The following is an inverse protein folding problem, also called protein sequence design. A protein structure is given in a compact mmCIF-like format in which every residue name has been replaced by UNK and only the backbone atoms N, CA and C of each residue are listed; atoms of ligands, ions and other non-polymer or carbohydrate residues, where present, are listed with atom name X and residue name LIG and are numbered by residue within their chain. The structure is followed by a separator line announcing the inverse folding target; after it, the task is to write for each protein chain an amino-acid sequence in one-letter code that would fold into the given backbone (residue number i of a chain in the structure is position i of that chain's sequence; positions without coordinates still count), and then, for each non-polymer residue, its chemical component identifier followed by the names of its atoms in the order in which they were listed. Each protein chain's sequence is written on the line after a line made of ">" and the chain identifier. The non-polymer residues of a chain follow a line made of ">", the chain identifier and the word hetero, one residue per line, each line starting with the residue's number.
data_IF_897079819349
#
_entry.id   IF_897079819349
#
_cell.length_a   1.000
_cell.length_b   1.000
_cell.length_c   1.000
_cell.angle_alpha   90.00
_cell.angle_beta   90.00
_cell.angle_gamma   90.00
#
_symmetry.space_group_name_H-M   'P 1'
#
loop_
_entity.id
_entity.type
_entity.pdbx_description
1 polymer ?
#
# COMPACT_ATOMS: atom_id res chain seq x y z
N UNK A 1 -20.19 27.03 -12.78
CA UNK A 1 -19.63 26.88 -13.89
C UNK A 1 -18.16 25.94 -13.54
N UNK A 2 -17.66 24.93 -13.73
CA UNK A 2 -16.80 24.31 -13.25
C UNK A 2 -15.74 24.36 -14.11
N UNK A 3 -14.81 24.95 -13.78
CA UNK A 3 -13.63 25.81 -14.25
C UNK A 3 -12.87 24.90 -14.89
N UNK A 4 -12.82 23.36 -15.13
CA UNK A 4 -11.55 22.94 -15.97
C UNK A 4 -12.53 22.19 -17.30
N UNK A 5 -14.13 22.26 -17.30
CA UNK A 5 -14.74 21.49 -18.42
C UNK A 5 -14.28 21.87 -19.76
N UNK A 6 -13.52 22.66 -20.06
CA UNK A 6 -13.31 23.95 -21.22
C UNK A 6 -12.15 23.35 -21.73
N UNK A 7 -11.14 23.24 -20.83
CA UNK A 7 -9.66 22.58 -21.50
C UNK A 7 -9.60 21.95 -21.96
N UNK A 8 -8.31 21.64 -22.89
CA UNK A 8 -7.94 20.79 -23.31
C UNK A 8 -7.57 19.72 -22.68
N UNK A 9 -6.93 18.42 -22.68
CA UNK A 9 -6.58 17.07 -22.34
C UNK A 9 -4.80 17.27 -21.77
N UNK A 10 -4.21 18.07 -22.77
CA UNK A 10 -3.03 18.78 -22.29
C UNK A 10 -3.27 20.04 -21.18
N UNK A 11 -3.73 20.73 -21.55
CA UNK A 11 -4.07 21.93 -20.11
C UNK A 11 -4.77 20.94 -18.98
N UNK A 12 -5.67 20.68 -19.46
CA UNK A 12 -5.74 19.54 -17.87
C UNK A 12 -4.68 19.04 -16.78
N UNK A 13 -3.62 18.32 -17.34
CA UNK A 13 -2.35 17.57 -17.48
C UNK A 13 -2.00 19.22 -16.82
N UNK A 14 -1.47 19.64 -16.96
CA UNK A 14 -0.72 20.99 -16.73
C UNK A 14 -1.30 21.76 -15.48
N UNK A 15 -2.34 21.63 -15.39
CA UNK A 15 -2.88 22.34 -14.22
C UNK A 15 -2.84 20.77 -13.25
N UNK A 16 -2.56 19.78 -13.46
CA UNK A 16 -2.39 18.86 -12.47
C UNK A 16 -1.04 19.23 -11.79
N UNK A 17 0.27 19.33 -12.94
CA UNK A 17 1.50 19.37 -12.10
C UNK A 17 1.47 21.04 -11.17
N UNK A 18 0.66 21.56 -11.83
CA UNK A 18 0.70 23.31 -10.65
C UNK A 18 -0.22 23.26 -9.94
N UNK A 19 -0.51 22.10 -9.36
CA UNK A 19 -2.04 22.35 -8.23
C UNK A 19 -1.16 22.47 -6.93
N UNK A 20 -0.09 21.94 -6.80
CA UNK A 20 0.88 21.92 -5.48
C UNK A 20 0.07 20.79 -4.44
N UNK A 21 0.32 20.68 -3.25
CA UNK A 21 -0.21 19.29 -2.55
C UNK A 21 -1.60 18.81 -2.46
N UNK A 22 -2.46 19.64 -3.00
CA UNK A 22 -3.78 19.42 -3.11
C UNK A 22 -4.83 19.83 -4.38
N UNK A 23 -4.92 18.84 -5.03
CA UNK A 23 -5.76 18.51 -6.10
C UNK A 23 -7.04 19.44 -6.26
N UNK A 24 -7.64 20.17 -6.97
CA UNK A 24 -9.24 20.59 -6.82
C UNK A 24 -10.06 20.13 -7.26
N UNK A 25 -11.06 19.77 -6.51
CA UNK A 25 -11.91 18.75 -6.68
C UNK A 25 -13.38 19.32 -8.07
N UNK A 26 -12.78 20.30 -8.57
CA UNK A 26 -13.52 20.46 -9.81
C UNK A 26 -12.47 19.31 -10.85
N UNK A 27 -10.83 19.83 -10.63
CA UNK A 27 -9.94 19.24 -11.98
C UNK A 27 -10.17 18.23 -11.54
N UNK A 28 -10.12 17.09 -10.21
CA UNK A 28 -10.26 15.97 -10.15
C UNK A 28 -11.45 15.43 -10.88
N UNK A 29 -12.98 15.73 -10.69
CA UNK A 29 -13.99 15.64 -11.41
C UNK A 29 -13.61 16.04 -13.75
N UNK A 30 -13.18 16.62 -13.70
CA UNK A 30 -13.07 17.16 -14.56
C UNK A 30 -11.84 15.89 -15.66
N UNK A 31 -10.86 14.92 -14.82
CA UNK A 31 -9.98 14.16 -15.42
C UNK A 31 -10.64 12.68 -15.01
N UNK A 32 -11.56 12.79 -14.09
CA UNK A 32 -12.48 11.21 -13.94
C UNK A 32 -13.52 11.36 -15.16
N UNK A 33 -13.73 12.09 -15.58
CA UNK A 33 -14.73 12.06 -16.68
C UNK A 33 -14.28 11.99 -17.96
N UNK A 34 -12.80 12.06 -17.92
CA UNK A 34 -11.85 11.79 -19.43
C UNK A 34 -11.01 11.21 -19.09
N UNK A 35 -11.43 9.64 -18.34
CA UNK A 35 -10.41 8.76 -18.15
C UNK A 35 -9.68 8.21 -19.27
N UNK A 36 -10.38 7.85 -20.15
CA UNK A 36 -10.33 6.91 -21.44
C UNK A 36 -9.39 7.43 -22.20
N UNK A 37 -9.19 9.22 -22.37
CA UNK A 37 -8.37 9.71 -22.95
C UNK A 37 -7.56 9.98 -22.36
N UNK A 38 -7.39 10.16 -21.39
CA UNK A 38 -6.32 10.68 -20.61
C UNK A 38 -5.46 9.48 -19.77
N UNK A 39 -5.83 8.47 -19.72
CA UNK A 39 -4.88 7.55 -19.13
C UNK A 39 -3.81 7.06 -19.25
N UNK A 40 -3.34 7.41 -20.85
CA UNK A 40 -2.40 6.54 -21.45
C UNK A 40 -1.07 7.75 -20.89
N UNK A 41 -1.55 8.98 -20.81
CA UNK A 41 -0.78 10.33 -21.02
C UNK A 41 -0.56 10.62 -19.02
N UNK A 42 -1.45 10.25 -18.63
CA UNK A 42 -1.36 10.24 -17.26
C UNK A 42 -0.74 8.96 -16.77
N UNK A 43 -0.39 7.83 -17.22
CA UNK A 43 0.22 6.49 -17.02
C UNK A 43 2.05 6.93 -17.69
N UNK A 44 2.18 8.03 -18.74
CA UNK A 44 3.42 8.02 -19.06
C UNK A 44 3.66 9.05 -17.78
N UNK A 45 3.46 10.57 -17.94
CA UNK A 45 3.87 11.54 -16.78
C UNK A 45 3.82 11.12 -15.65
N UNK A 46 3.35 9.83 -14.56
CA UNK A 46 3.48 9.28 -13.30
C UNK A 46 4.84 8.52 -13.48
N UNK A 47 5.33 7.78 -14.64
CA UNK A 47 6.38 7.00 -14.27
C UNK A 47 7.96 7.82 -14.81
N UNK A 48 7.15 8.83 -15.81
CA UNK A 48 8.36 10.01 -15.41
C UNK A 48 8.57 11.20 -14.33
N UNK A 49 7.55 10.88 -13.73
CA UNK A 49 7.82 12.30 -12.29
C UNK A 49 8.63 11.40 -11.20
N UNK A 50 8.93 10.18 -11.40
CA UNK A 50 10.03 9.55 -10.70
C UNK A 50 11.15 9.67 -10.65
N UNK A 51 11.45 10.46 -11.92
CA UNK A 51 12.77 11.04 -12.07
C UNK A 51 12.83 12.27 -11.91
N UNK A 52 11.96 12.68 -11.19
CA UNK A 52 12.01 14.35 -10.86
C UNK A 52 13.27 14.38 -9.50
N UNK A 53 13.89 15.85 -9.89
CA UNK A 53 14.68 16.56 -8.95
C UNK A 53 14.90 17.68 -8.85
N UNK A 54 13.52 18.37 -8.47
CA UNK A 54 13.31 20.37 -8.73
C UNK A 54 13.71 20.81 -7.61
N UNK A 55 15.00 21.95 -8.09
CA UNK A 55 16.53 22.35 -7.49
C UNK A 55 15.82 23.47 -6.02
N UNK A 56 13.89 23.50 -6.14
CA UNK A 56 13.17 24.29 -5.38
C UNK A 56 12.34 23.40 -4.41
N UNK A 57 12.63 23.17 -3.36
CA UNK A 57 11.99 22.52 -2.52
C UNK A 57 9.76 22.93 -2.54
N UNK A 58 9.49 23.91 -2.32
CA UNK A 58 8.48 24.35 -2.42
C UNK A 58 8.05 24.10 -3.94
N UNK A 59 8.52 23.85 -4.95
CA UNK A 59 8.04 23.75 -5.97
C UNK A 59 6.57 22.83 -6.15
N UNK A 60 5.47 23.47 -6.74
CA UNK A 60 4.45 22.57 -6.53
C UNK A 60 3.96 20.87 -7.49
N UNK A 61 5.73 20.98 -8.47
CA UNK A 61 5.17 19.60 -9.47
C UNK A 61 6.21 18.59 -8.26
N UNK A 62 6.50 19.02 -7.15
CA UNK A 62 6.69 17.60 -6.11
C UNK A 62 5.68 16.89 -5.86
N UNK A 63 4.37 17.20 -6.13
CA UNK A 63 3.25 16.36 -6.49
C UNK A 63 2.77 15.96 -6.98
N UNK A 64 3.25 16.15 -8.47
CA UNK A 64 2.58 15.55 -9.70
C UNK A 64 2.94 13.94 -9.68
N UNK A 65 3.40 13.17 -8.76
CA UNK A 65 3.77 12.21 -8.86
C UNK A 65 2.63 11.38 -7.77
N UNK A 66 2.25 11.69 -6.58
CA UNK A 66 1.05 11.53 -5.74
C UNK A 66 -0.04 11.84 -6.63
N UNK A 67 -0.39 12.69 -7.24
CA UNK A 67 -1.75 13.43 -8.36
C UNK A 67 -2.05 12.41 -9.10
N UNK A 68 -0.70 12.12 -9.78
CA UNK A 68 -0.99 11.02 -11.30
C UNK A 68 -1.54 9.44 -10.50
N UNK A 69 -0.67 9.43 -9.29
CA UNK A 69 -0.70 7.83 -8.78
C UNK A 69 -2.08 7.29 -8.08
N UNK A 70 -2.64 8.49 -7.28
CA UNK A 70 -3.64 8.50 -7.00
C UNK A 70 -4.80 8.38 -7.86
N UNK A 71 -4.89 9.07 -9.13
CA UNK A 71 -5.89 9.13 -10.68
C UNK A 71 -5.81 8.16 -10.99
N UNK A 72 -4.56 6.94 -11.00
CA UNK A 72 -3.98 5.73 -11.97
C UNK A 72 -5.18 4.43 -10.39
N UNK A 73 -4.80 4.92 -9.19
CA UNK A 73 -5.56 4.30 -8.74
C UNK A 73 -7.09 4.14 -8.72
N UNK A 74 -7.63 5.47 -8.66
CA UNK A 74 -9.23 5.87 -9.29
C UNK A 74 -9.77 5.61 -10.20
N UNK A 75 -8.79 5.12 -11.34
CA UNK A 75 -8.78 4.33 -12.46
C UNK A 75 -8.99 3.11 -12.65
N UNK A 76 -8.35 2.17 -11.63
CA UNK A 76 -7.69 1.18 -11.16
C UNK A 76 -7.08 0.44 -12.52
N UNK A 77 -5.68 1.31 -13.12
CA UNK A 77 -5.47 1.32 -14.74
C UNK A 77 -4.15 0.25 -14.52
N UNK A 78 -4.45 -0.92 -14.56
CA UNK A 78 -3.67 -1.80 -14.07
C UNK A 78 -1.96 -2.09 -14.37
N UNK A 79 -1.73 -0.88 -15.73
CA UNK A 79 -0.47 -0.77 -16.34
C UNK A 79 0.37 0.17 -14.98
N UNK A 80 0.15 0.91 -14.30
CA UNK A 80 0.63 1.65 -13.37
C UNK A 80 1.29 0.62 -12.55
N UNK A 81 0.55 -0.86 -12.45
CA UNK A 81 1.36 -1.52 -11.02
C UNK A 81 2.59 -1.82 -10.69
N UNK A 82 3.15 -1.98 -12.05
CA UNK A 82 5.12 -1.79 -12.19
C UNK A 82 5.47 -0.83 -11.41
N UNK A 83 4.72 0.35 -11.96
CA UNK A 83 5.78 1.38 -10.83
C UNK A 83 5.44 1.93 -9.38
N UNK A 84 3.99 1.49 -9.05
CA UNK A 84 4.25 0.81 -7.85
C UNK A 84 4.68 -0.10 -6.70
N UNK A 85 5.18 -1.53 -7.72
CA UNK A 85 5.89 -2.00 -7.69
C UNK A 85 7.42 -1.36 -6.83
N UNK A 86 8.46 -0.54 -8.02
CA UNK A 86 9.23 0.10 -8.06
C UNK A 86 9.24 0.96 -6.79
N UNK A 87 8.12 1.47 -6.63
CA UNK A 87 8.22 2.24 -5.56
C UNK A 87 8.29 1.63 -4.24
N UNK A 88 7.78 0.37 -3.90
CA UNK A 88 7.85 -0.04 -2.79
C UNK A 88 8.69 -1.44 -2.42
N UNK A 89 9.59 -1.54 -3.80
CA UNK A 89 10.80 -2.10 -3.89
C UNK A 89 11.88 -1.89 -3.22
N UNK A 90 11.71 -0.24 -3.19
CA UNK A 90 12.57 1.06 -2.70
C UNK A 90 12.29 2.08 -1.95
N UNK A 91 12.26 1.71 -0.63
CA UNK A 91 11.47 3.06 0.00
C UNK A 91 12.71 3.63 0.11
N UNK A 92 13.96 3.72 0.57
CA UNK A 92 14.85 4.87 0.73
C UNK A 92 14.71 5.70 -0.50
N UNK A 93 14.57 5.29 -1.58
CA UNK A 93 14.26 6.31 -2.67
C UNK A 93 13.02 6.87 -3.05
N UNK A 94 12.01 6.14 -2.63
CA UNK A 94 10.67 6.37 -2.41
C UNK A 94 9.94 6.74 -1.16
N UNK A 95 10.54 7.34 0.06
CA UNK A 95 9.58 6.59 1.06
C UNK A 95 8.59 8.11 0.70
N UNK A 96 8.51 9.65 0.32
CA UNK A 96 7.89 10.27 0.79
C UNK A 96 6.71 9.84 -0.13
N UNK A 97 6.70 8.81 -0.90
CA UNK A 97 5.91 8.33 -2.31
C UNK A 97 5.20 7.27 -1.58
N UNK A 98 5.83 6.67 -0.65
CA UNK A 98 5.46 5.68 -0.16
C UNK A 98 4.26 5.91 1.37
N UNK A 99 4.90 7.17 2.02
CA UNK A 99 3.60 7.32 2.99
C UNK A 99 2.92 8.12 2.08
N UNK A 100 2.79 8.85 1.00
CA UNK A 100 1.48 9.38 0.11
C UNK A 100 0.62 7.60 0.16
N UNK A 101 1.03 6.88 -0.61
CA UNK A 101 0.09 5.64 -1.15
C UNK A 101 -0.18 4.63 0.09
N UNK A 102 0.38 4.52 1.22
CA UNK A 102 0.27 3.44 2.36
C UNK A 102 -0.14 2.14 1.48
N UNK A 103 -1.52 1.99 2.41
CA UNK A 103 -2.16 0.56 2.07
C UNK A 103 -2.97 1.30 0.47
N UNK A 104 -2.95 2.18 -0.12
CA UNK A 104 -3.78 2.41 -0.83
C UNK A 104 -3.91 1.95 -2.40
N UNK A 105 -3.04 0.86 -2.85
CA UNK A 105 -2.63 0.36 -4.10
C UNK A 105 -3.64 -0.85 -3.85
N UNK A 106 -4.04 -2.00 -2.52
CA UNK A 106 -5.34 -2.54 -2.00
C UNK A 106 -6.71 -2.21 -2.98
N UNK A 107 -6.64 -0.66 -3.59
CA UNK A 107 -7.74 -0.59 -4.49
C UNK A 107 -7.92 -0.88 -5.86
N UNK A 108 -6.76 -1.70 -6.43
CA UNK A 108 -6.49 -2.15 -7.72
C UNK A 108 -7.36 -3.27 -7.54
N UNK A 109 -6.82 -3.67 -6.49
CA UNK A 109 -7.98 -5.34 -6.21
C UNK A 109 -7.13 -6.59 -6.24
N UNK A 110 -7.23 -7.72 -6.98
CA UNK A 110 -7.24 -9.03 -7.25
C UNK A 110 -5.90 -8.85 -8.49
N UNK A 111 -6.08 -8.08 -9.34
CA UNK A 111 -4.89 -7.87 -10.30
C UNK A 111 -3.44 -7.48 -9.27
N UNK A 112 -3.33 -6.99 -8.28
CA UNK A 112 -2.53 -6.37 -7.34
C UNK A 112 -1.91 -7.34 -6.40
N UNK A 113 -2.54 -8.33 -5.86
CA UNK A 113 -1.63 -9.41 -5.62
C UNK A 113 -0.59 -10.26 -5.84
N UNK A 114 -0.51 -10.78 -7.04
CA UNK A 114 0.81 -11.13 -7.54
C UNK A 114 1.91 -9.97 -7.71
N UNK A 115 1.19 -8.39 -7.41
CA UNK A 115 2.85 -7.56 -7.93
C UNK A 115 3.22 -7.74 -6.31
N UNK A 116 2.16 -7.24 -4.86
CA UNK A 116 2.94 -6.59 -4.26
C UNK A 116 3.51 -8.17 -3.14
N UNK A 117 2.95 -9.66 -3.78
CA UNK A 117 3.98 -11.03 -3.44
C UNK A 117 5.22 -10.57 -3.98
N UNK A 118 5.22 -10.41 -5.46
CA UNK A 118 7.36 -10.02 -5.77
C UNK A 118 7.49 -9.19 -4.75
N UNK A 119 7.52 -8.07 -4.41
CA UNK A 119 7.93 -6.92 -3.78
C UNK A 119 8.50 -7.40 -2.44
N UNK A 120 7.65 -8.50 -1.77
CA UNK A 120 7.86 -9.43 -0.59
C UNK A 120 8.45 -10.14 -0.50
N UNK A 121 8.98 -11.06 -1.76
CA UNK A 121 10.01 -11.96 -1.99
C UNK A 121 10.95 -11.35 -2.18
N UNK A 122 11.31 -9.89 -2.84
CA UNK A 122 12.52 -9.62 -3.27
C UNK A 122 13.34 -8.86 -2.18
N UNK A 123 12.59 -8.41 -1.14
CA UNK A 123 12.88 -7.78 -0.33
C UNK A 123 14.30 -8.72 0.39
N UNK A 124 15.19 -7.54 0.73
CA UNK A 124 16.60 -8.24 1.37
C UNK A 124 16.00 -8.52 2.99
N UNK A 125 16.13 -9.83 3.21
CA UNK A 125 15.64 -10.58 4.67
C UNK A 125 16.47 -10.34 5.62
N UNK A 126 17.11 -8.74 5.75
CA UNK A 126 17.93 -8.88 7.18
C UNK A 126 17.71 -7.26 7.45
N UNK A 127 16.95 -6.40 6.92
CA UNK A 127 16.49 -4.69 7.44
C UNK A 127 14.82 -4.70 6.84
N UNK A 128 14.81 -3.82 8.03
CA UNK A 128 12.95 -3.23 8.47
C UNK A 128 12.94 -2.64 6.62
N UNK A 129 12.04 -2.92 6.11
CA UNK A 129 11.74 -2.92 4.61
C UNK A 129 10.23 -2.45 4.76
N UNK A 130 10.36 -0.91 4.79
CA UNK A 130 8.51 -0.47 5.15
C UNK A 130 7.98 -0.91 3.84
N UNK A 131 8.55 -0.82 2.84
CA UNK A 131 7.89 -1.46 1.22
C UNK A 131 7.43 -2.56 1.33
N UNK A 132 8.00 -3.43 1.71
CA UNK A 132 7.31 -4.87 2.38
C UNK A 132 6.19 -5.29 2.98
N UNK A 133 6.61 -4.34 4.71
CA UNK A 133 5.31 -4.38 5.37
C UNK A 133 4.16 -3.72 4.69
N UNK A 134 4.36 -2.64 4.22
CA UNK A 134 3.08 -1.81 3.54
C UNK A 134 2.56 -2.91 2.14
N UNK A 135 3.17 -3.62 1.60
CA UNK A 135 3.08 -4.89 0.98
C UNK A 135 2.09 -5.93 1.39
N UNK A 136 2.59 -6.02 2.48
CA UNK A 136 1.67 -7.21 3.54
C UNK A 136 0.82 -6.65 3.72
N UNK A 137 0.12 -5.22 4.71
CA UNK A 137 -1.04 -4.70 4.23
C UNK A 137 -1.35 -4.31 3.48
N UNK A 138 -1.16 -3.88 2.05
CA UNK A 138 -2.02 -4.20 0.82
C UNK A 138 -3.04 -5.49 0.54
N UNK A 139 -1.77 -7.17 0.46
CA UNK A 139 -2.40 -8.06 0.15
C UNK A 139 -3.13 -8.32 1.21
N UNK A 140 -3.68 -8.11 2.82
CA UNK A 140 -4.36 -8.07 3.73
C UNK A 140 -5.53 -7.48 3.45
N UNK A 141 -5.23 -5.99 2.74
CA UNK A 141 -6.80 -5.69 2.27
C UNK A 141 -7.12 -5.81 1.26
N UNK A 142 -6.35 -6.06 -0.05
CA UNK A 142 -7.09 -7.14 -1.23
C UNK A 142 -8.10 -8.67 -0.33
N UNK A 143 -7.39 -8.95 0.40
CA UNK A 143 -8.19 -10.66 0.81
C UNK A 143 -9.60 -10.30 1.58
N UNK A 144 -9.29 -9.22 2.72
CA UNK A 144 -10.69 -8.10 3.15
C UNK A 144 -11.71 -7.89 2.28
N UNK A 145 -11.37 -6.91 1.21
CA UNK A 145 -12.26 -6.87 0.34
C UNK A 145 -12.96 -7.41 -0.93
N UNK A 146 -11.52 -8.55 -0.93
CA UNK A 146 -12.26 -9.78 -2.26
C UNK A 146 -12.14 -10.70 -1.77
N UNK A 147 -13.15 -11.27 -1.26
CA UNK A 147 -12.76 -12.54 -0.72
C UNK A 147 -12.60 -14.14 -1.46
N UNK A 148 -12.67 -13.92 -2.94
CA UNK A 148 -11.98 -15.45 -4.18
C UNK A 148 -10.77 -14.76 -4.17
N UNK A 149 -9.73 -13.59 -3.46
CA UNK A 149 -8.07 -13.59 -3.91
C UNK A 149 -8.30 -14.51 -1.96
N UNK A 150 -8.76 -14.50 -0.80
CA UNK A 150 -8.46 -14.65 0.49
C UNK A 150 -7.63 -16.42 0.85
N UNK A 151 -8.14 -16.99 0.48
CA UNK A 151 -7.42 -18.47 0.72
C UNK A 151 -5.98 -18.27 -0.21
N UNK A 152 -5.47 -17.38 -1.50
CA UNK A 152 -4.37 -17.45 -1.80
C UNK A 152 -2.99 -16.41 -1.38
N UNK A 153 -3.94 -15.37 -0.58
CA UNK A 153 -3.13 -14.75 -0.31
C UNK A 153 -2.98 -15.13 1.55
N UNK A 154 -3.96 -15.58 2.21
CA UNK A 154 -3.46 -16.67 3.07
C UNK A 154 -2.65 -17.44 3.23
N UNK A 155 -2.22 -18.62 2.01
CA UNK A 155 -1.65 -19.26 1.53
C UNK A 155 -0.10 -18.98 1.41
N UNK A 156 0.25 -17.72 0.85
CA UNK A 156 1.28 -16.97 0.48
C UNK A 156 1.88 -16.12 1.95
N UNK A 157 1.09 -15.81 2.55
CA UNK A 157 1.52 -14.99 3.76
C UNK A 157 1.83 -16.18 4.56
N UNK A 158 0.74 -17.25 5.28
CA UNK A 158 1.60 -18.53 5.86
C UNK A 158 3.10 -18.99 5.40
N UNK A 159 3.72 -19.04 4.04
CA UNK A 159 4.74 -19.73 4.08
C UNK A 159 5.95 -18.60 3.77
N UNK A 160 5.50 -17.71 4.77
CA UNK A 160 6.64 -16.26 4.91
C UNK A 160 6.77 -16.42 6.64
N UNK A 161 5.99 -17.94 7.08
CA UNK A 161 6.25 -18.03 8.49
C UNK A 161 7.72 -19.28 8.49
N UNK A 162 8.60 -19.01 9.45
CA UNK A 162 9.03 -20.47 9.79
C UNK A 162 8.71 -21.26 9.81
N UNK A 163 9.10 -22.76 9.39
CA UNK A 163 8.67 -23.82 9.85
C UNK A 163 8.54 -24.10 11.35
N UNK A 164 8.06 -25.30 11.73
CA UNK A 164 8.22 -25.78 13.28
C UNK A 164 8.99 -27.43 13.00
N UNK A 165 9.19 -27.65 13.40
CA UNK A 165 10.03 -28.39 13.70
C UNK A 165 9.20 -29.96 14.47
N UNK A 166 10.21 -30.99 14.36
CA UNK A 166 9.20 -32.44 15.21
C UNK A 166 8.96 -31.73 16.88
N UNK A 167 9.41 -31.42 17.33
CA UNK A 167 8.90 -30.27 18.95
C UNK A 167 8.18 -29.47 18.87
N UNK A 168 7.85 -29.36 17.69
CA UNK A 168 6.91 -27.53 17.60
C UNK A 168 7.51 -26.57 17.88
N UNK A 169 8.66 -26.45 17.41
CA UNK A 169 9.08 -25.11 18.03
C UNK A 169 9.80 -24.76 16.69
N UNK A 170 9.94 -23.07 16.08
CA UNK A 170 10.35 -22.46 15.38
C UNK A 170 11.99 -23.30 15.09
N UNK A 171 11.83 -23.54 13.54
CA UNK A 171 12.86 -23.94 12.72
C UNK A 171 13.33 -23.06 12.02
N UNK A 172 14.82 -22.41 12.64
CA UNK A 172 15.70 -21.24 12.00
C UNK A 172 16.71 -21.88 11.67
N UNK A 173 17.08 -21.06 10.55
CA UNK A 173 18.46 -21.47 9.26
C UNK A 173 19.61 -21.19 10.83
N UNK A 174 20.65 -21.52 11.17
CA UNK A 174 21.93 -21.11 11.58
C UNK A 174 22.71 -19.91 11.91
N UNK A 175 21.68 -19.10 10.27
CA UNK A 175 22.76 -17.73 10.28
C UNK A 175 20.93 -16.68 10.47
N UNK A 176 19.91 -17.04 11.11
CA UNK A 176 18.40 -16.46 10.39
C UNK A 176 18.74 -15.57 12.00
N UNK A 177 18.79 -14.15 11.34
CA UNK A 177 18.43 -13.23 12.19
C UNK A 177 16.60 -13.16 12.20
N UNK A 178 16.53 -12.47 13.45
CA UNK A 178 15.02 -11.92 13.87
C UNK A 178 14.53 -11.10 12.03
N UNK A 179 13.61 -11.40 11.37
CA UNK A 179 12.86 -10.83 10.57
C UNK A 179 12.34 -9.31 10.77
N UNK A 180 12.02 -8.60 10.84
CA UNK A 180 10.93 -7.13 11.27
C UNK A 180 9.87 -7.52 10.67
N UNK A 181 9.46 -8.42 9.48
CA UNK A 181 8.79 -8.14 8.41
C UNK A 181 7.45 -9.18 8.69
N UNK A 182 8.19 -10.13 10.56
CA UNK A 182 7.51 -11.03 10.62
C UNK A 182 6.21 -10.77 11.84
N UNK A 183 6.32 -9.24 11.84
CA UNK A 183 5.33 -9.19 12.99
C UNK A 183 4.49 -8.16 12.23
N UNK A 184 4.26 -7.78 10.84
CA UNK A 184 3.43 -7.46 10.01
C UNK A 184 2.48 -8.67 9.64
N UNK A 185 3.34 -9.74 8.76
CA UNK A 185 2.85 -10.86 8.75
C UNK A 185 1.99 -11.63 9.57
N UNK A 186 2.05 -11.58 11.04
CA UNK A 186 1.62 -12.61 12.22
C UNK A 186 0.17 -10.96 12.28
N UNK A 187 0.48 -10.15 11.90
CA UNK A 187 -1.13 -9.12 12.42
C UNK A 187 -1.94 -9.20 11.02
N UNK A 188 -1.54 -9.21 9.87
CA UNK A 188 -2.14 -9.60 9.12
C UNK A 188 -3.04 -11.10 8.70
N UNK A 189 -2.52 -12.26 9.44
CA UNK A 189 -3.05 -13.19 9.17
C UNK A 189 -3.83 -13.23 11.10
N UNK A 190 -3.92 -12.70 11.56
CA UNK A 190 -4.89 -12.27 12.72
C UNK A 190 -5.69 -11.61 12.68
N UNK A 191 -6.14 -10.48 12.14
CA UNK A 191 -6.76 -9.88 11.03
C UNK A 191 -7.70 -9.99 10.04
N UNK A 192 -6.91 -11.50 9.30
CA UNK A 192 -7.36 -12.22 8.50
C UNK A 192 -7.79 -13.80 9.06
N UNK A 193 -8.31 -13.39 10.44
CA UNK A 193 -8.70 -14.80 10.76
C UNK A 193 -8.00 -16.26 11.19
N UNK A 194 -6.89 -16.44 10.03
CA UNK A 194 -6.01 -17.42 10.11
C UNK A 194 -5.92 -18.10 11.63
N UNK A 195 -6.39 -19.41 11.90
CA UNK A 195 -6.51 -19.97 12.39
C UNK A 195 -5.34 -21.57 12.71
N UNK A 196 -4.70 -21.70 11.56
CA UNK A 196 -4.19 -22.50 10.95
C UNK A 196 -2.98 -22.11 10.86
N UNK A 197 -2.32 -21.15 11.02
CA UNK A 197 -1.23 -20.57 11.52
C UNK A 197 -0.81 -20.28 13.03
N UNK A 198 -1.84 -20.40 13.71
CA UNK A 198 -2.00 -20.28 14.94
C UNK A 198 -0.66 -21.03 16.25
N UNK A 199 -0.67 -22.04 15.79
CA UNK A 199 0.83 -22.97 16.59
C UNK A 199 1.96 -22.57 16.18
N UNK A 200 2.04 -22.17 15.04
CA UNK A 200 3.50 -21.75 14.11
C UNK A 200 3.89 -20.13 15.10
N UNK A 201 2.69 -19.13 15.42
CA UNK A 201 2.66 -17.96 15.90
C UNK A 201 2.96 -18.24 17.03
N UNK A 202 2.68 -19.00 17.49
CA UNK A 202 2.53 -18.75 18.87
C UNK A 202 4.19 -19.12 19.39
N UNK A 203 4.36 -20.30 18.54
CA UNK A 203 5.72 -20.53 19.12
C UNK A 203 6.57 -19.36 18.69
N UNK A 204 6.42 -18.56 17.88
CA UNK A 204 7.46 -17.37 17.45
C UNK A 204 7.30 -16.42 18.35
N UNK A 205 6.55 -16.40 19.09
CA UNK A 205 6.40 -15.93 20.42
C UNK A 205 6.94 -16.24 21.63
N UNK A 206 6.69 -17.74 21.64
CA UNK A 206 7.98 -18.35 22.78
C UNK A 206 9.12 -18.24 22.24
N UNK A 207 9.35 -18.27 21.16
CA UNK A 207 11.14 -18.18 20.91
C UNK A 207 11.27 -16.52 20.83
N UNK A 208 10.33 -15.21 20.84
CA UNK A 208 10.82 -14.49 21.20
C UNK A 208 11.48 -13.47 20.06
N UNK A 209 10.35 -14.21 19.05
CA UNK A 209 11.32 -13.79 17.62
C UNK A 209 10.25 -12.64 16.94
N UNK A 210 9.46 -12.23 17.14
CA UNK A 210 8.37 -10.96 17.23
C UNK A 210 8.83 -10.14 18.10
N UNK A 211 8.46 -8.60 17.74
CA UNK A 211 9.00 -7.90 18.39
C UNK A 211 7.75 -7.38 19.11
N UNK A 212 7.93 -7.26 20.52
CA UNK A 212 6.64 -6.94 21.18
C UNK A 212 6.05 -5.08 21.25
N UNK A 213 7.22 -4.58 20.52
CA UNK A 213 6.73 -2.95 19.90
C UNK A 213 5.67 -2.98 18.76
N UNK A 214 6.07 -3.91 18.12
CA UNK A 214 5.04 -4.10 16.74
C UNK A 214 3.57 -4.73 17.19
N UNK A 215 3.23 -6.31 17.81
CA UNK A 215 2.89 -6.97 18.39
C UNK A 215 2.85 -7.71 19.40
N UNK A 216 2.39 -8.13 20.59
CA UNK A 216 2.65 -9.64 21.46
C UNK A 216 1.20 -9.94 21.82
N UNK A 217 1.76 -11.20 21.57
CA UNK A 217 1.15 -12.69 22.19
C UNK A 217 -0.63 -11.88 22.10
N UNK A 218 -0.56 -11.64 23.25
CA UNK A 218 -2.32 -11.20 23.77
C UNK A 218 -3.08 -10.45 22.71
N UNK A 219 -2.78 -9.31 22.51
CA UNK A 219 -2.79 -8.25 21.03
C UNK A 219 -2.92 -9.15 19.74
N UNK A 220 -2.55 -9.58 19.54
CA UNK A 220 -2.59 -11.27 18.18
C UNK A 220 -3.70 -11.93 18.84
N UNK A 221 -3.42 -12.37 19.57
CA UNK A 221 -5.10 -13.55 20.20
C UNK A 221 -6.30 -12.80 19.71
N UNK A 222 -6.72 -11.48 21.03
CA UNK A 222 -7.76 -10.73 20.92
C UNK A 222 -7.83 -10.05 19.27
N UNK A 223 -6.82 -9.70 18.59
CA UNK A 223 -7.21 -9.47 16.99
C UNK A 223 -7.83 -10.88 16.45
N UNK A 224 -7.40 -12.19 16.84
CA UNK A 224 -7.88 -13.07 16.20
C UNK A 224 -8.94 -13.53 16.75
N UNK A 225 -9.66 -13.42 17.72
CA UNK A 225 -11.04 -13.89 18.23
C UNK A 225 -12.03 -13.05 18.17
N UNK A 226 -12.00 -11.84 17.82
CA UNK A 226 -12.32 -10.14 17.80
C UNK A 226 -13.03 -10.67 16.28
N UNK A 227 -14.44 -9.57 15.89
CA UNK A 227 -15.49 -9.56 14.93
C UNK A 227 -14.30 -9.62 13.36
N UNK A 228 -14.84 -10.15 12.54
CA UNK A 228 -14.00 -9.77 11.25
C UNK A 228 -14.04 -8.48 10.87
N UNK A 229 -13.05 -7.78 10.30
CA UNK A 229 -13.06 -6.74 9.35
C UNK A 229 -13.94 -7.22 7.93
N UNK A 230 -15.49 -6.74 8.00
CA UNK A 230 -15.93 -6.51 6.65
C UNK A 230 -15.64 -5.32 5.93
N UNK A 231 -15.25 -5.38 5.35
CA UNK A 231 -15.13 -3.75 4.49
C UNK A 231 -15.48 -4.11 2.68
N UNK A 232 -16.97 -4.05 2.58
CA UNK A 232 -16.82 -3.82 1.61
C UNK A 232 -16.29 -3.04 0.49
N UNK A 233 -15.96 -4.14 -1.19
CA UNK A 233 -15.10 -3.50 -2.47
C UNK A 233 -16.26 -2.22 -2.32
N UNK A 234 -15.05 -0.93 -2.38
CA UNK A 234 -15.46 0.13 -2.44
C UNK A 234 -14.76 0.85 -3.52
N UNK A 235 -14.82 1.52 -4.61
CA UNK A 235 -14.00 2.45 -5.36
C UNK A 235 -13.17 3.21 -4.39
N UNK A 236 -12.04 3.37 -4.55
CA UNK A 236 -11.22 4.77 -4.12
C UNK A 236 -11.67 5.55 -4.58
N UNK A 237 -12.15 6.28 -3.36
CA UNK A 237 -12.71 7.57 -3.56
C UNK A 237 -11.76 8.61 -3.42
N UNK A 238 -10.93 9.46 -4.23
CA UNK A 238 -10.02 10.66 -4.42
C UNK A 238 -10.35 11.43 -4.12
N UNK A 239 -11.86 12.18 -3.53
CA UNK A 239 -12.15 13.26 -3.79
C UNK A 239 -11.88 12.92 -1.24
N UNK A 240 -12.21 12.03 -1.31
CA UNK A 240 -11.89 11.82 0.19
C UNK A 240 -10.52 12.12 0.55
N UNK A 241 -9.85 11.22 -0.19
CA UNK A 241 -8.40 10.98 -0.03
C UNK A 241 -7.86 12.72 0.27
N UNK A 242 -8.18 13.84 -0.78
CA UNK A 242 -7.67 14.97 -0.46
C UNK A 242 -8.31 15.79 0.43
N UNK A 243 -9.67 15.19 0.86
CA UNK A 243 -10.34 15.94 1.72
C UNK A 243 -9.38 15.74 3.24
N UNK A 244 -9.54 14.53 3.04
CA UNK A 244 -8.44 13.84 4.88
C UNK A 244 -7.29 14.88 4.63
N UNK A 245 -6.42 14.62 3.92
CA UNK A 245 -5.25 15.78 4.31
C UNK A 245 -5.70 17.29 4.38
N UNK A 246 -6.39 17.61 3.79
CA UNK A 246 -6.83 19.45 3.84
C UNK A 246 -6.95 19.86 5.36
N UNK A 247 -7.83 18.58 6.06
CA UNK A 247 -8.23 18.93 7.42
C UNK A 247 -7.05 18.35 8.42
N UNK A 248 -6.26 17.68 8.19
CA UNK A 248 -4.96 17.28 8.79
C UNK A 248 -3.57 18.38 9.30
N UNK A 249 -3.97 19.31 7.87
CA UNK A 249 -2.85 20.18 7.38
C UNK A 249 -3.15 21.06 8.52
N UNK A 250 -4.68 22.06 8.47
CA UNK A 250 -5.31 22.94 9.06
C UNK A 250 -5.20 22.70 10.53
N UNK A 251 -5.34 21.53 11.33
CA UNK A 251 -5.32 21.25 12.40
C UNK A 251 -3.75 21.62 13.04
N UNK A 252 -2.59 21.16 12.30
CA UNK A 252 -1.58 21.05 12.39
C UNK A 252 -0.81 22.45 12.34
N UNK A 253 -2.06 23.50 11.83
CA UNK A 253 -1.58 24.98 11.56
C UNK A 253 -2.21 25.85 12.63
N UNK A 254 -2.57 25.30 13.91
CA UNK A 254 -3.54 25.92 14.48
C UNK A 254 -2.77 25.82 15.74
#
# INVERSE_FOLDING_TARGET
>A
MTAYKHLSNDELLDQVERAGRILPAELIQALLARRIELRSAILARFAESLNDNWENDDDPRWYRAVHYGFLLIAYRERKALPIFAAIYSDPDLYEGLLEWFEETPAHFGPPAAPVFQAVIQDAPGMAWHFGAAMSVAILKNIAIRFPETRENILAFLRSLLPPLNADGRVELNDDAEIDELWGSVVDALAELRDRESTPQILAMFDAELIDPMETDRESYLDVLEGAPAIRKSQPFDIFAEYASRDHSNTAQSA
#
